data_IF_900204177534
#
_entry.id   IF_900204177534
#
_cell.length_a   1.000
_cell.length_b   1.000
_cell.length_c   1.000
_cell.angle_alpha   90.00
_cell.angle_beta   90.00
_cell.angle_gamma   90.00
#
_symmetry.space_group_name_H-M   'P 1'
#
loop_
_entity.id
_entity.type
_entity.pdbx_description
1 polymer ?
#
# COMPACT_ATOMS: atom_id res chain seq x y z
N UNK A 1 14.36 4.22 -6.95
CA UNK A 1 14.40 5.59 -5.43
C UNK A 1 14.05 4.10 -3.86
N UNK A 2 14.73 4.78 -3.43
CA UNK A 2 14.68 3.93 -2.16
C UNK A 2 13.28 4.27 -1.20
N UNK A 3 13.10 3.37 -0.26
CA UNK A 3 11.64 3.54 0.48
C UNK A 3 11.79 4.83 1.41
N UNK A 4 12.72 5.26 2.06
CA UNK A 4 13.01 6.20 2.66
C UNK A 4 12.89 7.18 1.65
N UNK A 5 13.60 7.49 0.75
CA UNK A 5 12.82 8.63 -0.46
C UNK A 5 11.76 8.95 -0.37
N UNK A 6 10.42 7.51 -0.76
CA UNK A 6 9.11 7.86 -0.72
C UNK A 6 8.42 7.91 0.33
N UNK A 7 8.78 7.72 1.37
CA UNK A 7 8.74 8.26 2.72
C UNK A 7 8.63 9.49 3.24
N UNK A 8 9.85 10.35 3.05
CA UNK A 8 9.81 11.62 2.82
C UNK A 8 9.22 12.56 1.85
N UNK A 9 8.42 11.99 0.83
CA UNK A 9 7.77 12.73 0.07
C UNK A 9 6.27 12.70 0.27
N UNK A 10 6.07 11.29 1.12
CA UNK A 10 5.11 10.89 1.91
C UNK A 10 4.61 12.30 2.83
N UNK A 11 5.64 12.08 3.49
CA UNK A 11 5.74 13.34 4.70
C UNK A 11 5.69 15.12 4.19
N UNK A 12 6.34 14.80 3.29
CA UNK A 12 6.06 16.26 2.66
C UNK A 12 4.58 16.44 2.05
N UNK A 13 3.88 15.74 1.74
CA UNK A 13 2.55 15.79 1.34
C UNK A 13 1.78 15.68 3.04
N UNK A 14 1.81 14.87 3.59
CA UNK A 14 1.55 15.15 5.49
C UNK A 14 1.01 16.69 5.91
N UNK A 15 2.81 17.30 5.89
CA UNK A 15 2.96 18.52 5.95
C UNK A 15 2.00 19.39 5.54
N UNK A 16 1.90 19.10 3.89
CA UNK A 16 1.18 20.67 3.23
C UNK A 16 -0.30 20.33 3.79
N UNK A 17 -1.24 19.22 4.20
CA UNK A 17 -1.75 18.96 4.39
C UNK A 17 -2.32 18.86 5.73
N UNK A 18 -1.49 19.59 6.92
CA UNK A 18 -1.75 19.37 8.17
C UNK A 18 -2.00 18.45 8.83
N UNK A 19 -1.83 16.90 8.39
CA UNK A 19 -2.01 16.18 9.08
C UNK A 19 -0.74 15.10 9.98
N UNK A 20 -1.19 15.14 11.05
CA UNK A 20 0.49 14.01 12.11
C UNK A 20 1.20 12.67 11.73
N UNK A 21 -0.34 12.37 11.03
CA UNK A 21 0.07 10.33 10.77
C UNK A 21 -0.99 10.60 9.48
N UNK A 22 -0.08 9.66 8.45
CA UNK A 22 -1.00 8.70 7.41
C UNK A 22 -1.11 7.22 8.08
N UNK A 23 -2.36 7.13 7.51
CA UNK A 23 -2.95 5.05 7.69
C UNK A 23 -3.08 4.96 6.36
N UNK A 24 -2.04 3.84 6.03
CA UNK A 24 -1.92 3.58 4.42
C UNK A 24 -2.49 2.06 3.86
N UNK A 25 -3.68 2.01 4.02
CA UNK A 25 -4.54 0.93 3.89
C UNK A 25 -4.35 -0.11 2.12
N UNK A 26 -4.21 0.61 1.36
CA UNK A 26 -4.23 0.18 0.10
C UNK A 26 -2.89 -0.52 -0.31
N UNK A 27 -2.95 -1.79 -0.11
CA UNK A 27 -1.96 -3.07 -0.65
C UNK A 27 -0.54 -2.65 -1.63
N UNK A 28 -1.02 -1.67 -2.76
CA UNK A 28 0.16 -1.35 -3.97
C UNK A 28 1.04 -0.32 -3.41
N UNK A 29 0.00 0.77 -2.27
CA UNK A 29 0.78 1.75 -1.38
C UNK A 29 1.94 1.42 -0.75
N UNK A 30 1.24 0.29 0.47
CA UNK A 30 1.76 -0.59 1.38
C UNK A 30 3.17 -0.88 0.73
N UNK A 31 3.32 -1.80 -0.19
CA UNK A 31 3.95 -2.36 -1.10
C UNK A 31 5.28 -1.57 -1.13
N UNK A 32 4.40 0.36 -2.14
CA UNK A 32 5.33 1.06 -2.75
C UNK A 32 6.18 2.24 -1.46
N UNK A 33 5.66 1.89 -0.25
CA UNK A 33 6.48 2.67 1.05
C UNK A 33 7.23 2.15 1.83
N UNK A 34 6.70 0.83 1.54
CA UNK A 34 7.51 -0.11 3.22
C UNK A 34 8.40 -1.14 2.27
N UNK A 35 8.16 -1.28 1.07
CA UNK A 35 8.94 -2.98 0.45
C UNK A 35 8.11 -3.87 0.68
N UNK A 36 7.24 -4.23 1.91
CA UNK A 36 6.53 -5.27 2.21
C UNK A 36 5.59 -5.79 1.02
N UNK A 37 5.39 -6.88 1.03
CA UNK A 37 4.95 -7.81 0.01
C UNK A 37 3.89 -8.62 0.22
N UNK A 38 3.48 -8.46 1.86
CA UNK A 38 2.24 -9.11 2.16
C UNK A 38 1.08 -8.49 2.32
N UNK A 39 -0.10 -9.21 2.40
CA UNK A 39 -1.46 -8.25 2.06
C UNK A 39 -2.22 -7.21 3.56
N UNK A 40 -2.69 -8.60 4.35
CA UNK A 40 -3.08 -8.19 5.07
C UNK A 40 -2.49 -7.48 6.76
N UNK A 41 -2.69 -6.26 5.94
CA UNK A 41 -1.27 -5.01 6.66
C UNK A 41 -1.52 -3.63 6.55
N UNK A 42 -1.36 -2.70 7.51
CA UNK A 42 -1.31 -1.05 7.78
C UNK A 42 -0.33 -0.58 7.80
N UNK A 43 -0.21 0.59 7.09
CA UNK A 43 0.87 1.20 7.43
C UNK A 43 0.47 2.49 8.59
N UNK A 44 1.57 2.73 9.66
CA UNK A 44 1.09 4.22 10.11
C UNK A 44 2.50 4.87 10.27
N UNK A 45 2.32 5.79 9.80
CA UNK A 45 3.80 6.84 9.07
C UNK A 45 3.40 8.03 9.95
N UNK A 46 4.62 8.41 10.38
CA UNK A 46 4.35 9.90 11.46
C UNK A 46 6.23 10.78 10.78
N UNK A 47 5.89 11.94 11.58
CA UNK A 47 7.19 12.54 11.27
C UNK A 47 8.19 11.77 11.50
N UNK A 48 7.93 11.41 12.27
CA UNK A 48 9.52 10.25 12.91
C UNK A 48 9.60 8.64 13.17
N UNK A 49 8.29 7.94 12.45
CA UNK A 49 7.84 6.94 13.00
C UNK A 49 7.46 6.38 11.50
N UNK A 50 7.73 5.38 11.45
CA UNK A 50 7.19 4.15 10.11
C UNK A 50 6.69 2.76 11.15
N UNK A 51 5.40 2.87 11.14
CA UNK A 51 4.88 1.70 11.91
C UNK A 51 4.62 0.23 10.67
N UNK A 52 4.97 -0.69 10.36
CA UNK A 52 4.55 -1.89 9.60
C UNK A 52 3.38 -2.70 10.70
N UNK A 53 2.04 -2.91 10.55
CA UNK A 53 1.11 -3.40 11.12
C UNK A 53 0.72 -4.42 10.74
N UNK A 54 0.86 -5.72 11.76
CA UNK A 54 0.60 -6.83 10.38
C UNK A 54 0.02 -8.36 11.96
N UNK A 55 -0.18 -9.26 11.22
CA UNK A 55 -0.44 -10.42 12.20
C UNK A 55 0.89 -11.40 11.75
N UNK A 56 0.39 -12.17 13.11
CA UNK A 56 1.46 -13.68 13.25
C UNK A 56 1.98 -13.80 12.13
N UNK A 57 1.25 -14.18 11.11
CA UNK A 57 1.88 -15.03 9.99
C UNK A 57 2.85 -14.59 9.06
N UNK A 58 2.44 -12.91 8.91
CA UNK A 58 3.22 -12.20 8.70
C UNK A 58 4.45 -11.44 8.77
N UNK A 59 4.98 -11.54 10.43
CA UNK A 59 5.82 -11.04 11.36
C UNK A 59 7.62 -11.47 10.83
N UNK A 60 7.80 -12.58 10.11
CA UNK A 60 8.96 -13.03 9.89
C UNK A 60 9.13 -12.61 8.53
N UNK A 61 8.25 -12.67 7.51
CA UNK A 61 8.61 -12.19 6.20
C UNK A 61 8.43 -10.54 6.15
N UNK A 62 7.77 -10.03 7.01
CA UNK A 62 7.85 -8.78 7.37
C UNK A 62 9.06 -7.80 8.13
N UNK A 63 10.07 -8.25 8.84
CA UNK A 63 11.26 -8.10 9.49
C UNK A 63 12.02 -8.19 8.44
N UNK A 64 12.24 -9.50 7.09
CA UNK A 64 12.81 -9.50 6.67
C UNK A 64 12.36 -8.38 5.06
N UNK A 65 11.62 -7.83 5.29
CA UNK A 65 11.38 -6.95 3.76
C UNK A 65 11.53 -5.96 3.88
N UNK A 66 11.20 -5.44 5.25
CA UNK A 66 10.83 -3.81 5.66
C UNK A 66 12.28 -3.47 6.32
N UNK A 67 12.79 -2.03 6.50
CA UNK A 67 13.22 -1.55 7.57
C UNK A 67 11.67 -0.70 8.94
N UNK A 68 11.09 -0.66 8.31
CA UNK A 68 9.97 -0.13 9.30
C UNK A 68 9.74 -0.50 10.65
N UNK A 69 9.31 -0.31 11.60
CA UNK A 69 9.29 -0.83 13.05
C UNK A 69 8.03 -1.95 12.98
N UNK A 70 8.13 -3.60 12.87
CA UNK A 70 7.08 -4.25 12.80
C UNK A 70 6.36 -4.81 13.84
N UNK A 71 4.58 -4.16 14.34
CA UNK A 71 4.12 -3.96 15.16
C UNK A 71 2.77 -5.47 15.02
N UNK A 72 2.82 -6.28 15.73
CA UNK A 72 1.85 -7.51 15.79
C UNK A 72 0.64 -7.18 16.63
N UNK A 73 -0.47 -7.26 15.74
CA UNK A 73 -1.49 -7.32 15.93
C UNK A 73 -2.54 -8.26 16.93
N UNK A 74 -3.19 -7.86 18.01
CA UNK A 74 -3.38 -9.11 18.75
C UNK A 74 -5.28 -8.69 18.61
N UNK A 75 -6.07 -7.76 18.68
CA UNK A 75 -7.33 -7.42 18.43
C UNK A 75 -7.81 -7.02 17.00
N UNK A 76 -7.51 -7.02 16.19
CA UNK A 76 -7.66 -6.25 14.73
C UNK A 76 -6.41 -5.13 14.29
N UNK A 77 -6.17 -5.46 13.08
CA UNK A 77 -5.29 -4.29 12.46
C UNK A 77 -5.89 -3.01 12.99
N UNK A 78 -7.15 -2.84 12.58
CA UNK A 78 -7.47 -1.34 12.70
C UNK A 78 -7.59 -1.23 14.32
N UNK A 79 -8.25 -1.26 15.11
CA UNK A 79 -7.36 -1.09 16.39
C UNK A 79 -6.30 -1.06 16.85
N UNK A 80 -5.10 -1.90 16.51
CA UNK A 80 -3.61 -2.15 16.87
C UNK A 80 -3.50 -0.18 16.08
N UNK A 81 -4.23 -0.23 14.70
CA UNK A 81 -3.74 1.09 14.00
C UNK A 81 -4.42 2.20 15.11
N UNK A 82 -5.57 2.44 15.85
CA UNK A 82 -5.73 3.45 16.74
C UNK A 82 -5.03 3.52 17.99
N UNK A 83 -4.67 1.99 18.55
CA UNK A 83 -3.83 2.12 19.84
C UNK A 83 -2.84 2.83 19.41
N UNK A 84 -2.27 2.48 18.37
CA UNK A 84 -0.67 3.26 17.72
C UNK A 84 -0.96 4.70 17.44
N UNK A 85 -1.71 5.36 17.05
CA UNK A 85 -2.48 6.92 16.77
C UNK A 85 -2.16 7.66 18.15
N UNK A 86 -2.60 6.55 19.41
CA UNK A 86 -2.70 7.22 20.42
C UNK A 86 -1.84 7.21 21.15
N UNK A 87 -0.91 6.00 21.27
CA UNK A 87 0.11 6.01 21.79
C UNK A 87 1.20 7.15 21.53
N UNK A 88 1.52 7.00 19.76
CA UNK A 88 2.46 8.47 19.23
C UNK A 88 1.83 10.04 19.92
N UNK A 89 0.46 10.01 20.15
CA UNK A 89 -0.06 11.48 20.77
C UNK A 89 -0.01 12.38 19.13
N UNK A 90 -0.45 11.57 18.25
CA UNK A 90 -1.10 12.05 17.17
C UNK A 90 -2.60 12.60 16.83
N UNK A 91 -2.78 13.88 16.45
CA UNK A 91 -4.15 14.57 16.75
C UNK A 91 -4.80 14.85 15.04
N UNK A 92 -4.17 14.45 14.46
CA UNK A 92 -5.05 14.13 13.41
C UNK A 92 -4.11 13.19 12.52
N UNK A 93 -5.03 12.93 11.31
CA UNK A 93 -4.97 11.11 10.33
C UNK A 93 -5.08 11.47 8.89
N UNK A 94 -4.02 11.41 8.18
CA UNK A 94 -4.34 11.42 6.98
C UNK A 94 -4.98 9.64 6.48
N UNK A 95 -6.01 9.54 5.80
CA UNK A 95 -6.42 8.11 5.67
C UNK A 95 -6.55 7.60 4.45
N UNK A 96 -6.65 6.54 3.10
CA UNK A 96 -7.21 6.76 2.18
C UNK A 96 -8.38 6.04 1.53
N UNK A 97 -9.05 7.36 1.31
CA UNK A 97 -10.86 7.44 1.72
C UNK A 97 -11.54 6.81 0.55
N UNK A 98 -10.57 6.30 -0.63
CA UNK A 98 -10.71 5.70 -1.80
C UNK A 98 -10.66 4.30 -1.46
N UNK A 99 -10.17 3.76 -0.69
CA UNK A 99 -9.76 2.28 -0.63
C UNK A 99 -10.68 2.05 1.11
N UNK A 100 -10.80 2.85 1.84
CA UNK A 100 -11.49 2.61 3.19
C UNK A 100 -12.65 2.65 2.96
N UNK A 101 -14.06 1.49 3.45
CA UNK A 101 -15.15 1.60 3.26
C UNK A 101 -15.52 2.62 4.10
N UNK A 102 -16.73 3.11 4.09
CA UNK A 102 -17.32 3.88 4.66
C UNK A 102 -17.66 3.12 6.42
N UNK A 103 -18.15 2.10 6.19
CA UNK A 103 -18.58 1.33 7.08
C UNK A 103 -17.23 1.03 8.48
N UNK A 104 -15.72 0.77 7.40
CA UNK A 104 -14.52 0.22 8.11
C UNK A 104 -14.09 1.97 8.66
N UNK A 105 -14.36 2.98 7.89
CA UNK A 105 -14.07 4.56 8.21
C UNK A 105 -14.90 4.47 9.83
N UNK A 106 -16.44 4.37 10.03
CA UNK A 106 -17.36 4.70 10.74
C UNK A 106 -16.70 3.39 11.96
N UNK A 107 -16.58 2.29 11.99
CA UNK A 107 -15.83 1.76 12.79
C UNK A 107 -14.67 1.83 13.22
N UNK A 108 -14.12 2.27 12.86
CA UNK A 108 -12.55 3.09 13.15
C UNK A 108 -12.16 4.29 13.78
N UNK A 109 -13.39 5.36 13.22
CA UNK A 109 -13.89 5.98 14.04
C UNK A 109 -14.27 6.38 15.39
N UNK A 110 -14.79 5.18 15.34
CA UNK A 110 -15.97 4.66 17.32
C UNK A 110 -14.50 4.39 18.34
N UNK A 111 -13.52 4.01 17.49
CA UNK A 111 -12.13 3.55 18.39
C UNK A 111 -11.48 4.92 19.15
N UNK A 112 -11.53 6.07 18.07
CA UNK A 112 -10.74 7.62 18.53
C UNK A 112 -11.92 8.46 19.04
N UNK A 113 -12.87 8.33 20.13
CA UNK A 113 -14.08 9.12 20.12
C UNK A 113 -13.84 10.95 20.54
N UNK A 114 -12.56 10.71 21.13
CA UNK A 114 -12.29 11.76 21.38
C UNK A 114 -12.07 12.74 20.28
N UNK A 115 -11.72 12.32 19.08
CA UNK A 115 -11.15 13.26 17.79
C UNK A 115 -12.64 13.20 17.06
N UNK A 116 -12.44 15.04 16.91
CA UNK A 116 -13.17 15.75 15.88
C UNK A 116 -13.29 15.13 14.63
N UNK A 117 -14.21 14.97 13.69
CA UNK A 117 -14.38 14.64 12.42
C UNK A 117 -13.62 15.38 11.33
N UNK A 118 -13.25 16.64 11.35
CA UNK A 118 -12.39 17.70 10.75
C UNK A 118 -10.76 16.96 11.28
N UNK A 119 -10.46 16.47 12.23
CA UNK A 119 -8.96 15.88 12.23
C UNK A 119 -8.90 14.33 11.07
N UNK A 120 -9.46 13.93 10.69
CA UNK A 120 -9.58 12.49 9.70
C UNK A 120 -9.32 13.17 8.28
N UNK A 121 -8.19 13.20 7.56
CA UNK A 121 -8.21 13.60 6.14
C UNK A 121 -8.25 12.98 4.83
N UNK A 122 -9.33 12.38 3.86
CA UNK A 122 -8.99 11.58 3.16
C UNK A 122 -8.04 11.94 1.99
N UNK A 123 -7.04 11.06 2.16
CA UNK A 123 -5.68 11.71 1.21
C UNK A 123 -5.65 10.49 -0.15
N UNK A 124 -5.30 11.19 -1.28
CA UNK A 124 -4.88 10.38 -2.38
C UNK A 124 -3.88 10.08 -2.36
N UNK A 125 -2.96 8.93 -2.45
CA UNK A 125 -1.55 8.72 -2.92
C UNK A 125 -1.19 8.38 -3.83
N UNK A 126 -2.34 8.13 -4.86
CA UNK A 126 -1.88 7.64 -6.38
C UNK A 126 -0.57 8.65 -6.43
N UNK A 127 -0.91 10.18 -7.01
CA UNK A 127 0.02 11.22 -7.39
C UNK A 127 1.36 10.87 -6.87
N UNK A 128 1.85 10.63 -6.00
CA UNK A 128 2.74 9.99 -5.72
C UNK A 128 4.09 8.98 -6.20
N UNK A 129 3.00 8.30 -6.54
CA UNK A 129 3.42 6.97 -7.77
C UNK A 129 2.97 7.37 -9.54
N UNK A 130 2.92 8.82 -9.89
CA UNK A 130 2.86 8.95 -11.34
C UNK A 130 4.43 9.36 -11.73
N UNK A 131 4.86 10.13 -11.01
CA UNK A 131 6.54 9.89 -11.79
C UNK A 131 7.00 8.97 -11.00
N UNK A 132 7.38 7.65 -12.42
CA UNK A 132 8.31 6.94 -11.97
C UNK A 132 9.36 6.63 -11.93
N UNK A 133 10.27 5.87 -11.07
CA UNK A 133 11.64 6.18 -10.74
C UNK A 133 12.53 5.50 -11.76
N UNK A 134 13.76 5.74 -11.96
CA UNK A 134 14.22 4.25 -13.08
C UNK A 134 14.64 3.37 -12.98
N UNK A 135 14.64 2.94 -11.40
CA UNK A 135 14.13 1.70 -11.23
C UNK A 135 12.99 0.96 -11.75
N UNK A 136 11.82 1.57 -11.47
CA UNK A 136 10.09 1.36 -11.64
C UNK A 136 10.01 1.57 -13.34
N UNK A 137 11.24 2.03 -13.85
CA UNK A 137 10.87 2.26 -14.90
C UNK A 137 11.83 0.87 -15.72
N UNK A 138 12.85 0.54 -15.35
CA UNK A 138 13.43 -0.88 -15.71
C UNK A 138 12.65 -1.63 -15.41
N UNK A 139 11.92 -2.25 -14.45
CA UNK A 139 10.99 -3.52 -14.32
C UNK A 139 9.72 -2.94 -15.07
N UNK A 140 9.06 -2.19 -15.30
CA UNK A 140 8.21 -1.81 -16.52
C UNK A 140 8.48 -1.83 -17.69
N UNK A 141 9.69 -1.70 -18.44
CA UNK A 141 10.00 -2.40 -19.44
C UNK A 141 10.60 -3.62 -19.88
N UNK A 142 10.70 -4.42 -18.72
CA UNK A 142 11.00 -6.19 -18.54
C UNK A 142 9.83 -6.13 -18.39
N UNK A 143 8.78 -5.60 -17.66
CA UNK A 143 7.43 -6.35 -18.18
C UNK A 143 7.01 -6.38 -19.13
N UNK A 144 6.63 -5.02 -20.16
CA UNK A 144 6.48 -4.67 -21.37
C UNK A 144 6.87 -5.99 -22.61
N UNK A 145 8.09 -5.68 -22.76
CA UNK A 145 9.45 -7.17 -22.97
C UNK A 145 8.34 -8.42 -22.53
N UNK A 146 8.34 -8.82 -22.02
CA UNK A 146 8.18 -10.14 -22.00
C UNK A 146 6.53 -10.22 -21.84
N UNK A 147 5.70 -9.21 -21.76
CA UNK A 147 4.37 -9.24 -22.82
C UNK A 147 4.03 -9.07 -24.13
N UNK A 148 5.33 -8.60 -24.89
CA UNK A 148 5.48 -8.92 -26.20
C UNK A 148 6.20 -9.95 -27.14
N UNK A 149 6.91 -10.40 -26.36
CA UNK A 149 7.05 -11.97 -26.65
C UNK A 149 5.98 -12.34 -26.21
N UNK A 150 5.45 -12.90 -25.09
CA UNK A 150 3.83 -13.90 -24.81
C UNK A 150 3.21 -13.46 -26.44
N UNK A 151 2.95 -12.02 -26.66
CA UNK A 151 2.41 -11.79 -27.41
C UNK A 151 1.97 -12.22 -28.97
N UNK A 152 3.68 -12.32 -29.02
CA UNK A 152 4.60 -12.42 -31.00
C UNK A 152 4.37 -13.94 -30.58
N UNK A 153 4.65 -14.75 -29.60
CA UNK A 153 4.06 -16.25 -29.53
C UNK A 153 2.70 -16.09 -29.92
N UNK A 154 1.53 -16.18 -29.67
CA UNK A 154 -0.01 -16.25 -29.21
C UNK A 154 -0.22 -15.96 -30.94
N UNK A 155 0.66 -14.90 -31.52
CA UNK A 155 0.47 -14.58 -33.04
C UNK A 155 0.71 -15.95 -33.80
N UNK A 156 1.90 -16.72 -33.76
CA UNK A 156 2.23 -17.43 -34.50
C UNK A 156 1.54 -19.10 -34.20
N UNK A 157 1.03 -18.81 -32.74
CA UNK A 157 -0.16 -19.93 -32.39
C UNK A 157 -1.76 -19.72 -33.43
N UNK A 158 -2.13 -18.67 -33.48
CA UNK A 158 -3.01 -17.98 -33.43
C UNK A 158 -3.66 -18.46 -35.35
N UNK A 159 -4.77 -19.48 -34.96
CA UNK A 159 -5.20 -19.69 -36.72
C UNK A 159 -6.92 -19.90 -36.87
N UNK A 160 -7.30 -19.69 -37.97
CA UNK A 160 -8.95 -20.06 -38.25
C UNK A 160 -9.37 -21.35 -37.64
N UNK A 161 -10.56 -21.30 -36.45
CA UNK A 161 -10.76 -22.84 -35.87
C UNK A 161 -10.18 -22.93 -34.27
N UNK A 162 -9.08 -22.14 -33.78
CA UNK A 162 -8.73 -22.27 -32.69
C UNK A 162 -9.78 -21.50 -31.71
N UNK A 163 -10.16 -22.05 -30.48
CA UNK A 163 -10.81 -22.17 -29.25
C UNK A 163 -10.08 -20.55 -29.02
N UNK A 164 -11.11 -19.69 -28.15
CA UNK A 164 -10.42 -19.06 -27.26
C UNK A 164 -9.74 -19.05 -25.89
N UNK A 165 -10.21 -20.47 -25.45
CA UNK A 165 -9.60 -21.45 -24.43
C UNK A 165 -8.42 -22.28 -24.58
N UNK A 166 -8.37 -22.33 -25.94
CA UNK A 166 -6.96 -23.11 -26.53
C UNK A 166 -5.62 -21.88 -26.52
N UNK A 167 -6.67 -20.76 -26.70
CA UNK A 167 -5.20 -19.73 -26.65
C UNK A 167 -4.95 -19.47 -25.32
N UNK A 168 -5.87 -19.23 -24.37
CA UNK A 168 -5.69 -18.76 -22.91
C UNK A 168 -4.60 -20.08 -22.35
N UNK A 169 -4.67 -21.43 -22.48
CA UNK A 169 -4.00 -22.07 -22.29
C UNK A 169 -2.70 -21.93 -22.74
N UNK A 170 -2.23 -21.89 -23.95
CA UNK A 170 -1.23 -21.44 -24.83
C UNK A 170 -0.43 -20.57 -23.99
N UNK A 171 -1.11 -18.88 -23.58
CA UNK A 171 -0.44 -18.33 -22.77
C UNK A 171 -0.10 -18.85 -21.74
N UNK A 172 -0.74 -19.21 -20.83
CA UNK A 172 0.13 -20.02 -19.52
C UNK A 172 0.92 -21.08 -19.40
N UNK A 173 1.12 -21.64 -20.18
CA UNK A 173 1.82 -22.84 -20.38
C UNK A 173 3.49 -22.15 -20.58
#
# INVERSE_FOLDING_TARGET
MSTEKRVERLRTLMKEKGVEAMLVSKVVNLRYFSGFTGDDSLLLITAERELLLTDFRYMEQAKAETAFEVVEQKAGLWQQAAKAVQELGCRSLGFEGRDVSFDTFQAFRKLLPSWPEEDFLSLALEPLREVKDAEEIACLRKAVEISDRAFDDVLQFLRPGISEHAVAAHLEA
#
